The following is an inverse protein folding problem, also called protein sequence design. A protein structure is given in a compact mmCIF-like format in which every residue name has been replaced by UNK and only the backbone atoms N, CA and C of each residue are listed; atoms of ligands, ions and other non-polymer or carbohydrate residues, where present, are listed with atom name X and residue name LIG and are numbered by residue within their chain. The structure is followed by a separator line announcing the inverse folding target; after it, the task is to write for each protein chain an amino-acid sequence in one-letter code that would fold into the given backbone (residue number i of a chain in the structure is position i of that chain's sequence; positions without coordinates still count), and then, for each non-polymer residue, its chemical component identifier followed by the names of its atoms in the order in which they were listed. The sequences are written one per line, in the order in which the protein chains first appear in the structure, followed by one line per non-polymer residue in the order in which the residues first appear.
data_IF_447348726549
#
_entry.id   IF_447348726549
#
_cell.length_a   1.000
_cell.length_b   1.000
_cell.length_c   1.000
_cell.angle_alpha   90.00
_cell.angle_beta   90.00
_cell.angle_gamma   90.00
#
_symmetry.space_group_name_H-M   'P 1'
#
loop_
_entity.id
_entity.type
_entity.pdbx_description
1 polymer ?
#
# COMPACT_ATOMS: atom_id res chain seq x y z
N UNK A 1 -31.56 2.54 18.66
CA UNK A 1 -31.10 1.02 18.43
C UNK A 1 -30.16 1.72 17.31
N UNK A 2 -28.88 2.25 17.43
CA UNK A 2 -27.77 2.61 16.62
C UNK A 2 -27.06 1.15 16.33
N UNK A 3 -26.95 0.61 15.01
CA UNK A 3 -26.15 -0.01 14.61
C UNK A 3 -25.06 0.49 14.11
N UNK A 4 -23.97 0.85 14.85
CA UNK A 4 -22.48 1.30 14.51
C UNK A 4 -21.91 0.08 13.48
N UNK A 5 -22.00 -0.02 12.76
CA UNK A 5 -21.22 -1.24 11.63
C UNK A 5 -19.67 -0.75 11.94
N UNK A 6 -19.05 -1.60 12.84
CA UNK A 6 -17.48 -1.71 12.73
C UNK A 6 -16.85 -2.18 10.90
N UNK A 7 -16.92 -1.00 9.77
CA UNK A 7 -15.89 -1.54 9.40
C UNK A 7 -14.42 -1.30 10.10
N UNK A 8 -13.96 -2.37 10.58
CA UNK A 8 -12.56 -2.27 10.67
C UNK A 8 -11.91 -3.39 9.95
N UNK A 9 -10.48 -3.11 9.35
CA UNK A 9 -8.94 -3.75 8.90
C UNK A 9 -9.32 -4.75 8.96
N UNK A 10 -9.59 -5.17 7.31
CA UNK A 10 -9.07 -6.47 7.01
C UNK A 10 -7.54 -6.65 7.22
N UNK A 11 -7.24 -7.76 7.65
CA UNK A 11 -5.38 -7.73 7.48
C UNK A 11 -5.15 -7.86 6.38
N UNK A 12 -4.00 -6.15 5.82
CA UNK A 12 -3.20 -7.29 4.76
C UNK A 12 -1.77 -7.93 5.17
N UNK A 13 -1.63 -8.68 5.06
CA UNK A 13 -0.65 -9.40 4.43
C UNK A 13 -0.12 -9.56 3.31
N UNK A 14 -0.86 -9.01 2.75
CA UNK A 14 -0.62 -9.12 0.64
C UNK A 14 -0.02 -8.22 0.23
N UNK A 15 1.08 -7.55 0.99
CA UNK A 15 1.89 -6.52 0.99
C UNK A 15 3.46 -7.06 1.26
N UNK A 16 3.38 -7.93 1.65
CA UNK A 16 4.99 -8.05 1.85
C UNK A 16 5.81 -9.25 1.20
N UNK A 17 4.71 -8.98 -0.08
CA UNK A 17 6.33 -9.90 -1.57
C UNK A 17 5.51 -9.06 -2.41
N UNK A 18 6.64 -9.18 -3.72
CA UNK A 18 7.03 -8.84 -5.31
C UNK A 18 6.55 -7.53 -5.56
N UNK A 19 7.05 -5.93 -5.51
CA UNK A 19 7.93 -5.24 -5.80
C UNK A 19 9.29 -5.39 -5.76
N UNK A 20 9.88 -5.19 -7.13
CA UNK A 20 11.89 -5.86 -6.95
C UNK A 20 12.44 -4.92 -6.27
N UNK A 21 12.15 -3.87 -5.34
CA UNK A 21 12.50 -3.21 -4.29
C UNK A 21 12.53 -3.99 -2.62
N UNK A 22 12.31 -5.50 -2.96
CA UNK A 22 12.50 -6.27 -1.24
C UNK A 22 13.65 -6.25 -1.01
N UNK A 23 14.23 -5.99 0.36
CA UNK A 23 15.36 -6.55 0.99
C UNK A 23 14.55 -7.43 2.44
N UNK A 24 14.97 -8.54 2.08
CA UNK A 24 14.73 -9.23 3.79
C UNK A 24 14.96 -8.70 4.49
N UNK A 25 13.54 -8.39 5.50
CA UNK A 25 14.11 -7.65 6.91
C UNK A 25 13.54 -8.57 7.88
N UNK A 26 13.94 -9.85 8.74
CA UNK A 26 13.14 -10.40 9.42
C UNK A 26 13.11 -9.95 10.77
N UNK A 27 12.03 -9.21 11.35
CA UNK A 27 11.62 -8.35 12.30
C UNK A 27 10.82 -9.30 13.43
N UNK A 28 11.91 -9.81 14.08
CA UNK A 28 11.17 -10.84 15.57
C UNK A 28 11.40 -9.43 16.67
N UNK A 29 9.46 -9.17 16.74
CA UNK A 29 9.27 -8.70 17.70
C UNK A 29 8.63 -9.66 19.14
N UNK A 30 9.41 -9.52 20.31
CA UNK A 30 8.25 -10.55 21.52
C UNK A 30 7.09 -9.35 21.58
N UNK A 31 6.32 -10.49 21.95
CA UNK A 31 4.95 -10.13 22.73
C UNK A 31 5.65 -9.54 24.26
N UNK A 32 5.48 -8.64 24.30
CA UNK A 32 5.51 -8.07 26.02
C UNK A 32 4.07 -7.95 26.61
N UNK A 33 3.60 -9.23 27.33
CA UNK A 33 2.89 -8.93 28.47
C UNK A 33 3.10 -8.40 29.21
N UNK A 34 1.53 -7.56 29.59
CA UNK A 34 1.85 -6.49 30.40
C UNK A 34 0.11 -6.69 31.01
N UNK A 35 -0.79 -7.52 32.28
CA UNK A 35 -0.05 -7.26 33.82
C UNK A 35 -1.71 -6.74 34.57
N UNK A 36 -2.17 -7.34 34.70
CA UNK A 36 -3.59 -6.57 35.43
C UNK A 36 -3.37 -5.75 36.47
N UNK A 37 -4.70 -4.78 36.30
CA UNK A 37 -5.13 -4.29 37.13
C UNK A 37 -6.59 -3.70 37.85
N UNK A 38 -7.28 -4.31 38.81
CA UNK A 38 -8.23 -4.49 38.95
C UNK A 38 -8.94 -3.00 39.55
N UNK A 39 -10.22 -2.41 39.56
CA UNK A 39 -11.14 -2.42 40.21
C UNK A 39 -12.75 -1.73 40.26
N UNK A 40 -13.62 -2.09 40.89
CA UNK A 40 -14.73 -1.72 40.75
C UNK A 40 -15.17 0.05 40.94
N UNK A 41 -16.33 0.17 40.02
CA UNK A 41 -17.38 1.43 40.75
C UNK A 41 -18.50 0.88 39.18
N UNK A 42 -19.30 0.10 39.96
CA UNK A 42 -20.61 -0.33 39.69
C UNK A 42 -21.67 0.72 40.83
N UNK A 43 -22.33 1.52 39.90
CA UNK A 43 -23.20 2.41 40.60
C UNK A 43 -24.42 1.38 40.81
N UNK A 44 -24.91 1.37 42.49
CA UNK A 44 -25.95 0.48 42.86
C UNK A 44 -27.47 0.72 42.09
N UNK A 45 -28.25 -0.80 41.59
CA UNK A 45 -29.19 -0.88 41.23
C UNK A 45 -29.99 -0.07 42.06
N UNK A 46 -30.96 0.51 41.95
CA UNK A 46 -32.01 1.38 42.34
C UNK A 46 -33.28 0.71 41.84
N UNK A 47 -33.82 0.37 43.34
CA UNK A 47 -35.01 -0.73 43.56
C UNK A 47 -36.00 -0.77 42.93
N UNK A 48 -36.64 -1.80 42.32
CA UNK A 48 -37.91 -1.48 41.45
C UNK A 48 -39.10 -0.57 41.99
N UNK A 49 -39.27 0.67 40.69
CA UNK A 49 -40.43 0.86 40.73
C UNK A 49 -41.49 0.20 40.53
N UNK A 50 -42.56 0.46 40.64
CA UNK A 50 -43.74 -0.27 39.98
C UNK A 50 -44.17 0.39 38.95
N UNK A 51 -44.81 -0.17 37.92
CA UNK A 51 -45.08 -0.06 36.92
C UNK A 51 -46.22 1.14 37.23
N UNK A 52 -46.23 2.59 37.59
CA UNK A 52 -47.73 3.13 37.32
C UNK A 52 -47.87 3.58 36.26
N UNK A 53 -49.10 3.43 35.93
CA UNK A 53 -49.01 3.31 34.47
C UNK A 53 -49.73 5.39 33.93
N UNK A 54 -48.23 5.77 33.61
CA UNK A 54 -48.26 7.24 33.79
C UNK A 54 -49.52 7.41 32.83
N UNK A 55 -49.51 9.07 33.00
CA UNK A 55 -50.64 9.61 32.51
C UNK A 55 -50.22 9.40 31.36
N UNK A 56 -51.56 9.32 30.17
CA UNK A 56 -51.15 9.01 28.47
C UNK A 56 -51.00 10.55 27.80
N UNK A 57 -50.96 11.61 28.66
CA UNK A 57 -50.82 13.17 28.28
C UNK A 57 -49.30 12.82 28.68
N UNK A 58 -48.52 12.42 29.13
CA UNK A 58 -47.10 12.65 29.80
C UNK A 58 -46.45 11.45 28.17
N UNK A 59 -46.86 10.64 28.34
CA UNK A 59 -46.49 9.59 26.71
C UNK A 59 -46.75 10.74 25.87
N UNK A 60 -48.09 11.23 25.31
CA UNK A 60 -48.30 12.34 24.25
C UNK A 60 -47.23 13.53 24.19
N UNK A 61 -46.66 14.53 25.53
CA UNK A 61 -45.83 15.35 25.70
C UNK A 61 -44.16 14.60 25.27
N UNK A 62 -44.03 13.51 25.76
CA UNK A 62 -42.73 12.65 25.02
C UNK A 62 -42.86 12.64 23.95
N UNK A 63 -43.56 12.12 23.19
CA UNK A 63 -43.56 11.55 21.91
C UNK A 63 -43.28 12.82 21.04
N UNK A 64 -43.89 14.38 21.64
CA UNK A 64 -44.15 15.58 21.14
C UNK A 64 -42.74 15.87 20.70
N UNK A 65 -42.44 15.88 21.97
CA UNK A 65 -40.53 16.20 22.22
C UNK A 65 -39.89 15.28 21.18
N UNK A 66 -40.15 14.37 21.02
CA UNK A 66 -39.16 13.70 19.50
C UNK A 66 -39.94 13.99 18.26
N UNK A 67 -40.39 15.23 18.06
CA UNK A 67 -40.63 15.95 16.99
C UNK A 67 -39.22 16.25 16.26
N UNK A 68 -39.07 15.68 15.15
CA UNK A 68 -38.01 15.54 14.51
C UNK A 68 -37.14 16.57 14.89
N UNK A 69 -35.83 15.98 14.59
CA UNK A 69 -34.68 16.95 14.91
C UNK A 69 -34.62 17.70 13.97
N UNK A 70 -33.92 18.86 14.74
CA UNK A 70 -34.02 20.28 13.74
C UNK A 70 -32.86 19.64 12.63
N UNK A 71 -33.27 20.31 11.30
CA UNK A 71 -32.81 19.81 10.34
C UNK A 71 -30.99 20.45 10.19
N UNK A 72 -30.36 21.46 10.96
CA UNK A 72 -29.29 22.24 11.13
C UNK A 72 -28.55 21.00 12.42
N UNK A 73 -29.29 20.55 13.08
CA UNK A 73 -27.92 19.79 14.18
C UNK A 73 -27.80 18.30 13.16
N UNK A 74 -28.74 18.15 12.69
CA UNK A 74 -28.44 16.60 11.04
C UNK A 74 -27.84 16.78 10.33
N UNK A 75 -27.42 18.24 9.40
CA UNK A 75 -26.41 18.26 9.11
C UNK A 75 -24.96 18.72 9.62
N UNK A 76 -24.91 19.49 10.31
CA UNK A 76 -23.61 19.16 11.36
C UNK A 76 -23.18 18.15 11.75
N UNK A 77 -24.37 17.30 12.09
CA UNK A 77 -23.85 15.83 12.06
C UNK A 77 -23.38 14.83 11.47
N UNK A 78 -24.37 15.25 10.24
CA UNK A 78 -23.74 14.42 8.56
C UNK A 78 -22.16 14.72 8.34
N UNK A 79 -21.75 15.90 8.35
CA UNK A 79 -20.74 17.01 8.16
C UNK A 79 -19.38 16.22 9.02
N UNK A 80 -19.47 16.31 10.28
CA UNK A 80 -19.01 15.46 11.27
C UNK A 80 -18.28 14.08 10.92
N UNK A 81 -19.65 13.19 10.80
CA UNK A 81 -19.32 11.40 10.12
C UNK A 81 -19.00 11.77 8.71
N UNK A 82 -18.99 12.71 7.94
CA UNK A 82 -18.25 12.97 6.48
C UNK A 82 -17.09 12.88 6.91
N UNK A 83 -16.48 13.63 7.82
CA UNK A 83 -15.07 14.06 8.05
C UNK A 83 -14.23 12.45 8.84
N UNK A 84 -15.51 12.11 9.86
CA UNK A 84 -15.14 10.63 10.07
C UNK A 84 -15.19 9.15 9.68
N UNK A 85 -15.39 9.60 8.41
CA UNK A 85 -15.38 8.44 7.10
C UNK A 85 -13.93 8.18 6.81
N UNK A 86 -13.47 7.12 7.43
CA UNK A 86 -12.28 6.70 7.39
C UNK A 86 -11.93 6.53 5.56
N UNK A 87 -11.10 7.27 5.09
CA UNK A 87 -10.39 7.48 3.38
C UNK A 87 -10.34 6.08 3.16
N UNK A 88 -10.12 4.82 3.99
CA UNK A 88 -9.83 3.52 3.31
C UNK A 88 -10.10 2.60 4.34
N UNK A 89 -10.92 2.13 3.97
CA UNK A 89 -11.79 0.78 4.30
C UNK A 89 -10.73 -1.09 4.14
N UNK A 90 -10.22 -1.08 3.24
CA UNK A 90 -9.40 -2.24 2.75
C UNK A 90 -10.17 -2.84 2.19
N UNK A 91 -9.67 -4.19 1.32
CA UNK A 91 -10.43 -4.40 0.70
C UNK A 91 -12.15 -5.01 1.07
N UNK A 92 -12.94 -4.56 -0.13
CA UNK A 92 -14.39 -5.26 0.20
C UNK A 92 -14.48 -6.65 0.19
N UNK A 93 -15.29 -7.28 1.53
CA UNK A 93 -15.48 -8.24 1.45
C UNK A 93 -16.08 -9.54 0.54
N UNK A 94 -15.85 -10.39 -0.19
CA UNK A 94 -16.30 -11.61 -0.49
C UNK A 94 -15.82 -11.03 -2.15
N UNK A 95 -14.46 -10.45 -1.81
CA UNK A 95 -14.02 -9.78 -3.55
C UNK A 95 -12.53 -10.83 -3.52
N UNK A 96 -12.79 -12.10 -4.80
CA UNK A 96 -12.01 -12.90 -4.98
C UNK A 96 -11.32 -12.36 -6.18
N UNK A 97 -10.01 -12.80 -6.41
CA UNK A 97 -9.04 -12.09 -7.24
C UNK A 97 -8.55 -13.59 -7.95
N UNK A 98 -9.11 -14.11 -9.18
CA UNK A 98 -9.20 -15.05 -10.36
C UNK A 98 -7.81 -15.20 -9.93
N UNK A 99 -7.36 -16.24 -9.53
CA UNK A 99 -5.95 -17.22 -9.92
C UNK A 99 -5.82 -17.51 -11.03
N UNK A 100 -4.21 -17.81 -11.43
CA UNK A 100 -3.84 -18.59 -12.96
C UNK A 100 -4.29 -19.93 -12.80
N UNK A 101 -4.92 -20.73 -13.88
CA UNK A 101 -5.18 -22.24 -13.77
C UNK A 101 -4.47 -23.06 -13.20
N UNK A 102 -2.98 -22.73 -13.53
CA UNK A 102 -1.81 -23.26 -12.74
C UNK A 102 -1.82 -23.59 -11.52
N UNK A 103 -2.30 -22.50 -10.62
CA UNK A 103 -2.32 -22.59 -9.67
C UNK A 103 -3.48 -23.05 -8.71
N UNK A 104 -4.71 -23.71 -9.37
CA UNK A 104 -5.76 -23.78 -9.10
C UNK A 104 -6.09 -25.88 -8.99
N UNK A 105 -6.67 -26.36 -8.52
CA UNK A 105 -7.16 -27.89 -8.27
C UNK A 105 -7.56 -28.36 -9.87
N UNK A 106 -6.97 -29.15 -9.98
CA UNK A 106 -7.71 -30.27 -11.28
C UNK A 106 -9.17 -29.79 -11.00
N UNK A 107 -9.58 -29.89 -12.41
CA UNK A 107 -11.09 -29.79 -12.69
C UNK A 107 -12.20 -30.45 -12.10
N UNK A 108 -11.38 -31.81 -12.17
CA UNK A 108 -11.70 -32.81 -11.53
C UNK A 108 -12.32 -33.22 -9.57
N UNK A 109 -11.63 -32.18 -9.15
CA UNK A 109 -11.51 -32.11 -7.58
C UNK A 109 -12.83 -31.02 -7.47
N UNK A 110 -13.63 -31.29 -6.76
CA UNK A 110 -14.65 -30.57 -5.83
C UNK A 110 -14.12 -29.14 -5.15
N UNK A 111 -13.41 -29.22 -4.77
CA UNK A 111 -12.33 -28.30 -4.74
C UNK A 111 -12.58 -26.78 -5.67
N UNK A 112 -12.12 -27.39 -6.83
CA UNK A 112 -12.18 -26.73 -8.29
C UNK A 112 -13.56 -26.20 -8.37
N UNK A 113 -14.73 -26.57 -7.97
CA UNK A 113 -16.04 -26.05 -8.36
C UNK A 113 -16.85 -25.44 -7.13
N UNK A 114 -15.87 -26.07 -6.11
CA UNK A 114 -16.21 -24.86 -4.64
C UNK A 114 -16.10 -23.15 -5.43
N UNK A 115 -14.51 -23.41 -5.54
CA UNK A 115 -13.81 -21.95 -6.21
C UNK A 115 -14.50 -21.48 -6.82
N UNK A 116 -14.73 -21.98 -8.16
CA UNK A 116 -15.81 -21.41 -9.22
C UNK A 116 -17.02 -20.91 -9.06
N UNK A 117 -18.24 -21.83 -8.61
CA UNK A 117 -19.06 -21.50 -8.05
C UNK A 117 -19.00 -19.92 -7.03
N UNK A 118 -17.85 -20.23 -5.89
CA UNK A 118 -17.69 -18.81 -4.82
C UNK A 118 -16.97 -17.44 -6.08
N UNK A 119 -16.24 -17.72 -6.80
CA UNK A 119 -15.91 -16.73 -8.07
C UNK A 119 -17.42 -16.10 -8.69
N UNK A 120 -18.30 -17.26 -9.53
CA UNK A 120 -19.17 -17.07 -9.80
C UNK A 120 -20.40 -16.11 -9.17
N UNK A 121 -20.67 -16.65 -7.63
CA UNK A 121 -21.64 -15.98 -6.36
C UNK A 121 -20.72 -14.69 -6.58
N UNK A 122 -19.61 -14.29 -6.63
CA UNK A 122 -18.32 -12.94 -6.57
C UNK A 122 -18.81 -12.08 -7.10
N UNK A 123 -19.03 -12.77 -8.81
CA UNK A 123 -19.56 -11.81 -10.10
C UNK A 123 -21.26 -11.18 -10.12
N UNK A 124 -21.85 -12.23 -9.86
CA UNK A 124 -23.27 -11.84 -9.43
C UNK A 124 -23.35 -11.21 -8.52
N UNK A 125 -22.93 -10.92 -7.45
CA UNK A 125 -23.25 -9.95 -6.45
C UNK A 125 -22.28 -8.55 -6.36
N UNK A 126 -21.77 -8.62 -7.41
CA UNK A 126 -20.49 -7.66 -7.77
C UNK A 126 -21.48 -6.56 -8.91
N UNK A 127 -22.23 -7.23 -9.51
CA UNK A 127 -23.03 -6.64 -10.55
C UNK A 127 -24.45 -6.05 -9.93
N UNK A 128 -24.87 -6.66 -9.36
CA UNK A 128 -25.95 -6.62 -7.89
C UNK A 128 -25.55 -5.38 -7.25
N UNK A 129 -24.86 -5.48 -6.69
CA UNK A 129 -23.85 -4.15 -5.62
C UNK A 129 -23.60 -2.98 -6.54
N UNK A 130 -23.09 -2.82 -8.23
CA UNK A 130 -23.11 -1.97 -8.93
C UNK A 130 -24.49 -1.13 -9.29
N UNK A 131 -25.36 -2.06 -9.37
CA UNK A 131 -26.88 -1.45 -9.98
C UNK A 131 -27.35 -1.00 -8.44
N UNK A 132 -27.40 -1.46 -7.29
CA UNK A 132 -27.57 -0.99 -6.10
C UNK A 132 -27.03 0.62 -5.77
N UNK A 133 -25.59 -0.02 -6.49
CA UNK A 133 -25.16 1.69 -5.89
C UNK A 133 -25.42 3.21 -6.86
N UNK A 134 -26.04 2.43 -8.00
CA UNK A 134 -26.67 3.45 -9.25
C UNK A 134 -27.66 3.72 -8.42
N UNK A 135 -28.41 3.36 -8.76
CA UNK A 135 -29.83 3.26 -7.90
C UNK A 135 -29.71 4.23 -6.36
N UNK A 136 -28.56 4.48 -5.84
CA UNK A 136 -28.39 4.93 -4.52
C UNK A 136 -28.53 6.61 -5.32
N UNK A 137 -26.97 6.66 -6.16
CA UNK A 137 -26.42 8.25 -6.80
C UNK A 137 -27.88 8.20 -8.36
N UNK A 138 -28.04 7.68 -8.11
CA UNK A 138 -28.56 8.26 -9.97
C UNK A 138 -30.43 8.06 -9.52
N UNK A 139 -30.87 8.92 -9.14
CA UNK A 139 -32.61 8.75 -8.78
C UNK A 139 -33.49 8.75 -9.67
N UNK A 140 -33.29 9.28 -10.96
CA UNK A 140 -33.86 10.14 -12.27
C UNK A 140 -34.32 8.85 -13.41
N UNK A 141 -33.69 8.27 -13.69
CA UNK A 141 -33.48 7.98 -15.03
C UNK A 141 -34.28 6.16 -15.36
N UNK A 142 -34.38 5.90 -15.91
CA UNK A 142 -34.66 4.32 -16.51
C UNK A 142 -33.53 3.57 -16.19
N UNK A 143 -31.86 4.52 -16.44
CA UNK A 143 -30.33 3.74 -16.89
C UNK A 143 -30.39 3.51 -15.08
N UNK A 144 -31.21 3.92 -13.78
CA UNK A 144 -31.15 3.20 -12.73
C UNK A 144 -30.73 1.70 -12.46
N UNK A 145 -31.61 0.89 -13.24
CA UNK A 145 -31.46 -0.70 -13.39
C UNK A 145 -29.91 -0.87 -14.03
N UNK A 146 -29.40 -0.70 -14.70
CA UNK A 146 -28.15 -0.92 -15.51
C UNK A 146 -27.12 -0.96 -14.02
N UNK A 147 -25.83 -1.58 -14.42
CA UNK A 147 -24.99 -1.63 -13.53
C UNK A 147 -24.11 -0.13 -13.71
N UNK A 148 -23.58 0.44 -12.56
CA UNK A 148 -22.55 1.97 -13.10
C UNK A 148 -21.46 1.19 -13.71
N UNK A 149 -20.95 1.99 -15.10
CA UNK A 149 -20.17 1.88 -16.04
C UNK A 149 -19.92 0.42 -16.93
N UNK A 150 -21.38 -0.10 -17.39
CA UNK A 150 -21.59 -1.54 -18.00
C UNK A 150 -20.70 -1.13 -19.62
N UNK A 151 -20.36 -0.02 -19.94
CA UNK A 151 -19.64 0.46 -21.38
C UNK A 151 -18.43 1.07 -21.03
N UNK A 152 -18.32 1.27 -20.08
CA UNK A 152 -17.04 2.26 -19.40
C UNK A 152 -16.02 1.58 -19.09
N UNK A 153 -15.17 0.19 -19.16
CA UNK A 153 -14.80 -0.75 -19.10
C UNK A 153 -13.11 -0.34 -19.55
N UNK A 154 -13.03 0.31 -20.69
CA UNK A 154 -11.64 0.64 -21.29
C UNK A 154 -11.17 2.24 -20.69
N UNK A 155 -12.33 2.74 -20.83
CA UNK A 155 -11.73 4.05 -19.56
C UNK A 155 -11.12 4.21 -18.54
N UNK A 156 -11.76 3.06 -17.46
CA UNK A 156 -11.46 2.53 -16.27
C UNK A 156 -10.39 1.69 -16.41
N UNK A 157 -9.77 1.42 -17.69
CA UNK A 157 -8.22 0.38 -17.74
C UNK A 157 -7.65 1.39 -18.12
N UNK A 158 -7.86 2.54 -19.03
CA UNK A 158 -6.94 3.44 -19.35
C UNK A 158 -6.74 4.48 -18.39
N UNK A 159 -7.49 5.17 -17.24
CA UNK A 159 -7.45 5.47 -15.88
C UNK A 159 -6.54 5.11 -15.02
N UNK A 160 -6.93 3.39 -15.07
CA UNK A 160 -5.72 2.66 -13.96
C UNK A 160 -4.25 2.37 -14.47
N UNK A 161 -3.77 2.27 -15.96
CA UNK A 161 -2.79 2.42 -16.47
C UNK A 161 -2.20 3.99 -16.32
N UNK A 162 -2.93 4.96 -16.28
CA UNK A 162 -2.04 6.70 -16.19
C UNK A 162 -1.74 6.62 -14.77
N UNK A 163 -2.73 6.04 -13.75
CA UNK A 163 -2.49 6.23 -12.34
C UNK A 163 -1.75 5.13 -11.84
N UNK A 164 -1.15 4.13 -12.59
CA UNK A 164 0.17 3.00 -12.10
C UNK A 164 1.42 3.99 -12.32
N UNK A 165 0.93 4.57 -13.75
CA UNK A 165 2.54 5.05 -14.39
C UNK A 165 2.93 6.24 -13.64
N UNK A 166 1.65 7.14 -13.25
CA UNK A 166 2.52 8.20 -12.24
C UNK A 166 2.84 8.11 -11.08
N UNK A 167 2.05 6.88 -10.00
CA UNK A 167 2.30 6.36 -9.23
C UNK A 167 3.80 6.22 -9.65
N UNK A 168 4.35 5.07 -9.89
CA UNK A 168 5.61 4.53 -10.05
C UNK A 168 6.81 5.64 -10.48
N UNK A 169 6.42 6.69 -11.16
CA UNK A 169 7.01 7.85 -11.68
C UNK A 169 7.49 8.68 -11.02
N UNK A 170 6.50 9.31 -9.86
CA UNK A 170 6.40 9.95 -8.65
C UNK A 170 7.40 9.44 -7.59
N UNK A 171 6.86 7.94 -7.49
CA UNK A 171 8.06 7.37 -6.78
C UNK A 171 9.20 6.96 -7.06
N UNK A 172 9.88 7.17 -8.21
CA UNK A 172 11.28 7.04 -8.36
C UNK A 172 11.54 8.60 -8.01
N UNK A 173 11.26 9.32 -8.51
CA UNK A 173 11.36 11.11 -7.89
C UNK A 173 11.45 11.22 -6.94
N UNK A 174 11.34 10.79 -5.74
CA UNK A 174 10.58 10.49 -4.19
C UNK A 174 9.95 11.90 -4.02
N UNK A 175 8.82 12.38 -4.39
CA UNK A 175 7.93 13.59 -4.51
C UNK A 175 6.69 12.76 -3.68
N UNK A 176 6.80 12.86 -2.51
CA UNK A 176 5.83 12.41 -1.47
C UNK A 176 4.54 12.83 -1.33
N UNK A 177 4.47 14.72 -1.83
CA UNK A 177 3.22 15.34 -1.83
C UNK A 177 2.55 14.67 -2.45
N UNK A 178 2.80 14.54 -4.00
CA UNK A 178 2.15 14.37 -5.27
C UNK A 178 1.49 12.86 -4.89
N UNK A 179 2.35 11.81 -4.52
CA UNK A 179 2.17 10.03 -4.11
C UNK A 179 0.67 10.69 -3.04
N UNK A 180 0.47 11.70 -2.04
CA UNK A 180 -0.30 11.71 -1.24
C UNK A 180 -1.61 11.94 -1.53
N UNK A 181 -1.73 12.65 -2.69
CA UNK A 181 -2.98 13.28 -3.52
C UNK A 181 -3.30 12.11 -4.38
N UNK A 182 -2.76 10.91 -4.93
CA UNK A 182 -2.81 9.77 -5.41
C UNK A 182 -3.42 8.73 -4.72
N UNK A 183 -2.56 8.46 -4.19
CA UNK A 183 -2.82 7.28 -2.76
C UNK A 183 -3.60 7.58 -1.91
N UNK A 184 -4.24 5.97 -1.51
CA UNK A 184 -4.45 6.61 -0.17
C UNK A 184 -3.47 6.44 0.77
N UNK A 185 -3.68 6.63 2.26
CA UNK A 185 -3.15 7.56 3.45
C UNK A 185 -1.97 6.12 3.64
N UNK A 186 -2.41 5.16 3.68
CA UNK A 186 -1.46 3.93 3.98
C UNK A 186 -0.72 3.54 2.88
N UNK A 187 -0.96 3.03 1.90
CA UNK A 187 -0.07 3.37 1.07
C UNK A 187 1.08 4.54 0.52
N UNK A 188 0.52 5.52 1.16
CA UNK A 188 1.17 6.82 0.73
C UNK A 188 2.30 7.02 1.84
N UNK A 189 2.04 6.73 3.37
CA UNK A 189 3.09 6.06 4.29
C UNK A 189 4.04 5.28 4.00
N UNK A 190 3.88 4.27 3.11
CA UNK A 190 4.55 3.04 2.67
C UNK A 190 5.64 3.58 1.81
N UNK A 191 4.97 4.38 0.94
CA UNK A 191 6.03 4.82 0.21
C UNK A 191 7.13 6.33 0.95
N UNK A 192 6.64 6.87 1.79
CA UNK A 192 7.04 7.51 2.76
C UNK A 192 8.46 7.00 3.25
N UNK A 193 7.94 5.94 3.87
CA UNK A 193 8.65 5.17 4.72
C UNK A 193 10.22 4.35 4.07
N UNK A 194 9.32 4.04 2.41
CA UNK A 194 10.69 3.85 1.66
C UNK A 194 11.88 4.98 1.08
N UNK A 195 10.82 5.99 0.61
CA UNK A 195 11.81 6.60 -0.08
C UNK A 195 12.57 7.38 1.36
N UNK A 196 12.50 7.71 2.45
CA UNK A 196 13.27 8.01 3.53
C UNK A 196 14.48 6.86 3.69
N UNK A 197 13.60 5.66 3.55
CA UNK A 197 14.89 3.93 3.86
C UNK A 197 15.57 4.20 2.84
N UNK A 198 16.07 4.70 1.39
CA UNK A 198 16.49 5.19 0.08
C UNK A 198 18.04 5.76 0.29
N UNK A 199 17.75 6.86 1.31
CA UNK A 199 18.76 7.79 1.97
C UNK A 199 19.25 8.17 -0.29
N UNK A 200 20.68 8.35 0.26
CA UNK A 200 21.17 8.44 -1.43
C UNK A 200 21.13 7.88 -2.59
N UNK A 201 20.06 6.97 -2.75
CA UNK A 201 19.59 5.92 -3.92
C UNK A 201 18.86 6.41 -4.95
N UNK A 202 19.30 6.79 -6.47
CA UNK A 202 18.36 7.71 -7.40
C UNK A 202 18.02 6.62 -7.81
N UNK A 203 16.58 6.09 -8.12
CA UNK A 203 15.79 5.15 -8.50
C UNK A 203 15.67 5.78 -9.46
N UNK A 204 15.23 5.07 -10.91
CA UNK A 204 14.49 5.59 -12.09
C UNK A 204 13.75 4.51 -12.67
N UNK A 205 12.51 4.40 -12.60
CA UNK A 205 11.49 3.49 -13.40
C UNK A 205 11.38 3.47 -14.49
N UNK A 206 11.11 2.80 -15.38
CA UNK A 206 10.47 2.26 -16.81
C UNK A 206 9.84 1.53 -17.28
N UNK A 207 8.81 2.23 -17.91
CA UNK A 207 7.57 1.20 -18.00
C UNK A 207 8.05 1.24 -19.94
N UNK A 208 7.93 -0.25 -20.19
CA UNK A 208 8.36 -0.64 -21.37
C UNK A 208 6.71 -0.90 -22.71
N UNK A 209 6.53 -1.73 -21.43
CA UNK A 209 5.16 -2.54 -22.88
C UNK A 209 3.91 -2.60 -21.54
N UNK A 210 2.87 -2.45 -22.35
CA UNK A 210 1.76 -3.51 -21.65
C UNK A 210 1.29 -4.96 -22.37
N UNK A 211 1.38 -5.62 -21.78
CA UNK A 211 1.05 -7.41 -22.38
C UNK A 211 -0.32 -7.10 -22.49
N UNK A 212 -0.76 -7.08 -21.03
CA UNK A 212 -2.56 -6.94 -21.07
C UNK A 212 -2.70 -6.25 -19.28
N UNK A 213 -4.14 -5.35 -20.00
CA UNK A 213 -4.87 -5.21 -18.74
C UNK A 213 -6.26 -5.77 -18.28
N UNK A 214 -6.71 -6.25 -17.15
CA UNK A 214 -7.67 -7.23 -17.20
C UNK A 214 -8.19 -6.56 -15.80
N UNK A 215 -9.97 -5.97 -15.76
CA UNK A 215 -10.94 -6.32 -14.45
C UNK A 215 -11.41 -7.61 -13.92
N UNK A 216 -10.45 -7.68 -12.97
CA UNK A 216 -10.83 -8.74 -11.91
C UNK A 216 -11.47 -8.41 -10.88
N UNK A 217 -12.06 -7.39 -10.52
CA UNK A 217 -13.40 -7.64 -9.52
C UNK A 217 -13.52 -6.24 -10.11
N UNK A 218 -14.86 -5.62 -9.51
CA UNK A 218 -15.58 -4.44 -9.12
C UNK A 218 -16.76 -4.40 -8.76
N UNK A 219 -16.80 -3.92 -7.56
CA UNK A 219 -17.44 -3.96 -6.31
C UNK A 219 -18.04 -2.77 -5.92
N UNK A 220 -19.00 -2.77 -5.33
CA UNK A 220 -19.74 -1.12 -4.62
C UNK A 220 -20.15 -2.10 -3.41
N UNK A 221 -19.57 -1.06 -2.19
CA UNK A 221 -20.50 -1.36 -0.72
C UNK A 221 -21.20 0.15 -0.04
N UNK A 222 -22.29 -0.27 -0.35
CA UNK A 222 -23.28 1.35 0.78
C UNK A 222 -23.13 0.91 1.96
N UNK A 223 -22.54 2.09 2.54
CA UNK A 223 -22.87 1.81 4.23
C UNK A 223 -24.01 2.41 4.42
N UNK A 224 -24.47 1.33 4.76
CA UNK A 224 -26.06 1.82 5.89
C UNK A 224 -26.01 2.12 6.49
N UNK A 225 -26.93 2.36 6.95
CA UNK A 225 -27.20 3.47 8.10
C UNK A 225 -28.20 4.68 7.63
N UNK A 226 -27.43 5.57 9.21
CA UNK A 226 -27.76 6.99 8.88
C UNK A 226 -27.04 7.67 8.28
N UNK A 227 -25.81 7.39 7.11
CA UNK A 227 -25.65 8.09 6.09
C UNK A 227 -26.43 7.28 5.04
N UNK A 228 -27.19 8.13 4.65
CA UNK A 228 -27.98 8.41 3.36
C UNK A 228 -26.75 8.89 2.00
N UNK A 229 -27.11 7.52 0.43
CA UNK A 229 -26.06 7.66 -0.19
C UNK A 229 -25.08 7.75 -0.06
N UNK A 230 -24.11 7.71 0.38
CA UNK A 230 -22.87 6.60 1.05
C UNK A 230 -22.19 5.63 0.66
N UNK A 231 -21.27 5.74 -0.34
CA UNK A 231 -20.65 4.40 -0.65
C UNK A 231 -19.26 4.39 -1.52
N UNK A 232 -18.95 3.28 -0.88
CA UNK A 232 -17.43 2.77 -1.35
C UNK A 232 -17.23 2.13 -2.84
N UNK A 233 -16.91 2.43 -3.59
CA UNK A 233 -16.58 1.65 -4.63
C UNK A 233 -15.05 1.15 -5.13
N UNK A 234 -15.01 0.19 -5.67
CA UNK A 234 -13.48 -0.46 -5.44
C UNK A 234 -13.77 -1.48 -6.63
N UNK A 235 -12.62 -1.18 -7.70
CA UNK A 235 -12.36 -2.18 -8.76
C UNK A 235 -10.83 -2.81 -8.58
N UNK A 236 -10.72 -3.97 -9.08
CA UNK A 236 -9.20 -4.52 -8.98
C UNK A 236 -8.88 -4.89 -10.32
N UNK A 237 -7.86 -4.73 -10.92
CA UNK A 237 -7.70 -4.58 -12.22
C UNK A 237 -5.93 -4.96 -11.99
N UNK A 238 -5.67 -6.51 -12.55
CA UNK A 238 -4.60 -7.27 -13.45
C UNK A 238 -3.80 -6.41 -14.30
N UNK A 239 -2.80 -6.40 -13.95
CA UNK A 239 -1.64 -5.22 -14.80
C UNK A 239 -0.42 -6.43 -15.23
N UNK A 240 -0.33 -6.81 -16.01
CA UNK A 240 0.36 -7.33 -17.13
C UNK A 240 1.41 -6.70 -17.79
N UNK A 241 2.75 -6.51 -17.40
CA UNK A 241 3.68 -5.35 -18.16
C UNK A 241 4.94 -5.76 -18.09
N UNK A 242 5.97 -4.96 -18.87
CA UNK A 242 7.68 -5.08 -19.23
C UNK A 242 8.33 -4.05 -18.13
N UNK A 243 9.03 -4.03 -17.74
CA UNK A 243 9.36 -3.00 -16.16
C UNK A 243 10.88 -3.44 -15.96
N UNK A 244 11.93 -1.88 -16.01
CA UNK A 244 12.98 -1.99 -15.83
C UNK A 244 13.23 -1.11 -14.63
N UNK A 245 13.68 -1.37 -13.67
CA UNK A 245 14.11 -0.18 -12.85
C UNK A 245 16.21 -0.26 -12.11
N UNK A 246 16.28 0.82 -12.56
CA UNK A 246 17.71 1.69 -12.29
C UNK A 246 17.74 1.50 -11.23
N UNK A 247 19.28 1.40 -10.61
CA UNK A 247 19.22 2.39 -9.13
C UNK A 247 21.03 2.81 -9.52
N UNK A 248 21.10 4.14 -8.77
CA UNK A 248 22.19 4.49 -8.92
C UNK A 248 22.73 5.19 -7.71
N UNK A 249 23.28 4.94 -6.96
CA UNK A 249 23.75 5.65 -5.49
C UNK A 249 24.21 7.11 -6.51
N UNK A 250 23.78 8.26 -5.56
CA UNK A 250 23.88 10.24 -6.19
C UNK A 250 25.99 10.25 -6.27
N UNK A 251 26.04 9.65 -5.43
CA UNK A 251 27.72 9.65 -5.11
C UNK A 251 28.22 9.32 -6.59
N UNK A 252 28.22 7.92 -6.70
CA UNK A 252 28.69 7.41 -7.85
C UNK A 252 27.90 8.41 -9.20
N UNK A 253 27.30 8.64 -9.13
CA UNK A 253 26.64 9.45 -10.14
C UNK A 253 27.45 11.35 -10.29
N UNK A 254 27.40 11.13 -8.83
CA UNK A 254 28.85 12.59 -9.55
C UNK A 254 30.19 12.15 -10.11
N UNK A 255 30.53 11.89 -9.28
CA UNK A 255 32.20 11.34 -9.45
C UNK A 255 31.97 10.60 -11.01
N UNK A 256 30.87 10.05 -11.64
CA UNK A 256 30.83 9.69 -13.17
C UNK A 256 30.61 10.67 -13.94
N UNK A 257 29.53 11.84 -13.12
CA UNK A 257 29.72 12.62 -14.26
C UNK A 257 30.79 14.24 -14.40
N UNK A 258 31.35 13.71 -13.46
CA UNK A 258 32.26 14.64 -13.26
C UNK A 258 33.50 14.04 -14.17
N UNK A 259 33.83 12.83 -14.24
CA UNK A 259 34.37 12.32 -14.97
C UNK A 259 34.56 12.50 -16.45
N UNK A 260 33.03 12.09 -16.92
CA UNK A 260 32.59 12.00 -17.72
C UNK A 260 32.35 13.93 -18.62
N UNK A 261 32.47 15.07 -17.49
CA UNK A 261 32.70 16.21 -18.06
C UNK A 261 34.62 16.43 -18.51
N UNK A 262 35.75 15.74 -17.91
CA UNK A 262 36.96 15.93 -18.23
C UNK A 262 37.53 16.58 -17.56
N UNK A 263 36.74 17.01 -16.90
CA UNK A 263 37.47 17.95 -15.45
C UNK A 263 38.18 16.84 -14.90
N UNK A 264 39.30 16.72 -15.33
CA UNK A 264 40.69 15.87 -14.52
C UNK A 264 40.26 17.30 -13.00
N UNK A 265 40.15 17.16 -12.01
CA UNK A 265 40.31 17.28 -10.48
C UNK A 265 41.71 17.78 -10.53
N UNK A 266 42.09 18.63 -11.38
CA UNK A 266 43.69 18.94 -10.34
C UNK A 266 43.03 19.09 -9.24
N UNK A 267 43.28 17.56 -8.23
CA UNK A 267 43.39 18.50 -6.42
C UNK A 267 44.53 19.17 -6.41
N UNK A 268 43.83 20.25 -6.66
CA UNK A 268 43.85 21.41 -5.88
C UNK A 268 44.98 21.12 -4.83
N UNK A 269 46.30 20.76 -4.93
CA UNK A 269 47.21 21.24 -3.57
C UNK A 269 46.66 22.51 -2.96
N UNK A 270 46.60 22.30 -1.69
CA UNK A 270 46.20 23.81 -0.96
C UNK A 270 47.04 24.92 -1.85
N UNK A 271 47.05 25.76 -2.11
CA UNK A 271 47.96 26.77 -2.49
C UNK A 271 49.01 27.29 -1.97
N UNK A 272 48.80 26.85 -0.62
CA UNK A 272 49.82 27.44 0.53
C UNK A 272 50.19 25.99 1.13
N UNK A 273 50.68 25.46 0.62
CA UNK A 273 52.30 24.23 1.53
C UNK A 273 53.04 25.19 2.37
N UNK A 274 53.54 25.15 3.29
CA UNK A 274 54.81 25.73 3.48
C UNK A 274 55.87 25.05 2.80
N UNK A 275 57.10 25.74 2.23
CA UNK A 275 58.11 25.06 0.84
C UNK A 275 58.40 23.44 2.58
N UNK A 276 58.95 23.70 3.87
CA UNK A 276 59.27 22.33 4.90
C UNK A 276 58.43 21.01 4.15
N UNK A 277 57.22 21.63 4.30
CA UNK A 277 56.35 20.16 3.73
C UNK A 277 56.34 19.49 2.22
N UNK A 278 56.60 20.46 1.65
CA UNK A 278 56.88 19.97 0.43
C UNK A 278 58.30 18.82 0.60
N UNK A 279 59.40 19.47 0.94
CA UNK A 279 60.45 18.62 1.42
C UNK A 279 60.58 17.30 1.91
N UNK A 280 59.41 17.16 3.35
CA UNK A 280 59.21 16.34 3.63
C UNK A 280 58.27 15.09 2.72
N UNK A 281 57.52 15.67 2.09
CA UNK A 281 56.77 15.05 1.09
C UNK A 281 57.79 14.27 0.01
N UNK A 282 59.02 14.70 -0.42
CA UNK A 282 59.65 14.36 -1.60
C UNK A 282 60.85 13.42 -0.46
N UNK A 283 60.87 13.89 0.22
CA UNK A 283 61.86 13.30 1.22
C UNK A 283 61.44 12.12 1.47
N UNK A 284 59.97 11.63 2.31
CA UNK A 284 59.25 10.32 2.32
C UNK A 284 59.12 9.58 0.84
N UNK A 285 58.85 10.01 -0.34
CA UNK A 285 58.87 9.31 -2.17
C UNK A 285 60.30 9.22 -2.30
N UNK A 286 61.31 9.46 -1.60
CA UNK A 286 62.49 9.31 -1.85
C UNK A 286 63.30 8.20 -0.99
N UNK A 287 62.68 8.02 0.37
CA UNK A 287 62.97 6.99 0.94
C UNK A 287 62.25 5.97 1.08
N UNK A 288 60.98 5.77 0.34
CA UNK A 288 60.22 5.04 0.33
C UNK A 288 60.93 4.33 -1.42
N UNK A 289 61.35 4.91 -1.83
CA UNK A 289 62.01 4.46 -3.39
C UNK A 289 63.45 3.76 -2.84
N UNK A 290 64.31 4.65 -2.22
CA UNK A 290 65.29 3.86 -1.97
C UNK A 290 65.25 2.82 -0.72
N UNK A 291 64.20 2.42 -0.49
CA UNK A 291 63.45 1.53 0.87
C UNK A 291 63.16 0.36 -0.36
N UNK A 292 62.88 0.01 -1.79
CA UNK A 292 62.40 -0.46 -2.38
C UNK A 292 63.49 -1.11 -3.22
N UNK A 293 64.50 -0.16 -3.69
CA UNK A 293 65.90 -0.50 -4.17
C UNK A 293 67.03 -1.38 -3.33
N UNK A 294 66.65 -0.84 -1.74
CA UNK A 294 67.53 -1.50 -1.05
C UNK A 294 67.42 -3.22 -0.74
N UNK A 295 66.36 -3.86 -1.01
CA UNK A 295 65.95 -5.49 -0.95
C UNK A 295 66.00 -6.38 -2.26
N UNK A 296 66.62 -6.09 -3.10
CA UNK A 296 67.51 -7.31 -3.94
C UNK A 296 68.92 -7.28 -3.69
N UNK A 297 68.90 -8.96 -2.71
CA UNK A 297 70.36 -9.04 -2.80
C UNK A 297 70.21 -10.16 -1.60
N UNK A 298 69.53 -11.51 -2.25
CA UNK A 298 70.01 -12.85 -1.93
C UNK A 298 68.82 -13.97 -1.27
N UNK A 299 68.12 -14.53 -1.98
CA UNK A 299 67.69 -16.05 -1.87
C UNK A 299 66.42 -15.75 -1.72
N UNK A 300 65.44 -16.20 -2.88
CA UNK A 300 63.99 -17.05 -2.10
C UNK A 300 63.16 -16.68 -3.79
N UNK A 301 63.62 -17.39 -5.04
CA UNK A 301 62.82 -17.78 -5.81
C UNK A 301 61.38 -17.91 -5.49
N UNK A 302 60.08 -17.33 -6.27
CA UNK A 302 59.01 -17.33 -6.02
C UNK A 302 57.52 -17.02 -5.01
N UNK A 303 57.38 -15.82 -4.74
CA UNK A 303 56.13 -15.81 -4.48
C UNK A 303 56.43 -13.61 -3.93
N UNK A 304 56.33 -13.20 -5.46
CA UNK A 304 56.00 -11.69 -4.86
C UNK A 304 55.77 -10.59 -6.17
N UNK A 305 54.44 -11.09 -7.25
CA UNK A 305 53.84 -10.74 -8.48
C UNK A 305 52.80 -9.58 -7.73
N UNK A 306 52.29 -9.73 -6.52
CA UNK A 306 50.62 -9.55 -6.28
C UNK A 306 50.62 -8.60 -5.26
N UNK A 307 51.43 -7.15 -5.05
CA UNK A 307 50.86 -6.32 -4.26
C UNK A 307 50.78 -4.84 -4.48
N UNK A 308 51.63 -4.47 -5.49
CA UNK A 308 51.52 -3.15 -5.98
C UNK A 308 50.04 -2.89 -7.99
N UNK A 309 49.16 -3.93 -7.48
CA UNK A 309 47.77 -3.82 -8.20
C UNK A 309 46.51 -4.05 -7.34
N UNK A 310 46.65 -3.45 -5.85
CA UNK A 310 45.79 -3.64 -4.64
C UNK A 310 45.69 -2.45 -3.70
N UNK A 311 45.50 -1.47 -4.38
CA UNK A 311 45.17 -0.31 -3.57
C UNK A 311 44.68 0.67 -4.31
N UNK A 312 43.91 0.58 -5.53
CA UNK A 312 43.09 1.19 -5.60
C UNK A 312 41.59 0.95 -5.86
N UNK A 313 41.67 -0.21 -5.46
CA UNK A 313 40.05 -1.00 -5.77
C UNK A 313 39.67 -1.09 -4.44
N UNK A 314 39.34 -0.06 -3.67
CA UNK A 314 38.49 -0.02 -2.87
C UNK A 314 37.22 1.06 -2.31
N UNK A 315 36.68 0.79 -3.73
CA UNK A 315 35.31 2.32 -3.95
C UNK A 315 34.62 0.89 -4.35
N UNK A 316 33.47 0.06 -3.59
CA UNK A 316 32.86 -0.81 -3.72
C UNK A 316 31.40 -0.46 -4.66
N UNK A 317 31.80 -0.88 -6.31
CA UNK A 317 30.70 -0.77 -6.81
C UNK A 317 30.05 -2.16 -6.43
N UNK A 318 28.86 -1.95 -5.67
CA UNK A 318 28.12 -2.81 -5.23
C UNK A 318 27.19 -2.72 -6.47
N UNK A 319 27.13 -2.98 -7.89
CA UNK A 319 26.24 -3.15 -8.71
C UNK A 319 24.90 -3.72 -8.38
N UNK A 320 23.99 -3.29 -7.95
CA UNK A 320 23.14 -3.74 -8.12
C UNK A 320 22.55 -4.63 -9.10
N UNK A 321 22.23 -5.42 -8.21
CA UNK A 321 21.74 -7.32 -9.13
C UNK A 321 20.53 -6.51 -9.66
N UNK A 322 20.70 -7.26 -11.18
CA UNK A 322 19.54 -6.36 -12.37
C UNK A 322 19.14 -4.84 -12.14
N UNK A 323 19.94 -4.23 -12.28
CA UNK A 323 20.28 -2.97 -12.61
C UNK A 323 20.09 -2.63 -14.49
N UNK A 324 18.90 -2.19 -14.75
CA UNK A 324 18.09 -2.04 -15.82
C UNK A 324 17.42 -3.11 -16.50
N UNK A 325 17.21 -4.11 -15.97
CA UNK A 325 17.05 -5.25 -16.68
C UNK A 325 15.17 -5.43 -17.10
N UNK A 326 14.70 -5.83 -18.08
CA UNK A 326 13.49 -5.56 -18.74
C UNK A 326 12.96 -6.98 -18.04
N UNK A 327 12.12 -6.64 -16.86
CA UNK A 327 11.35 -7.80 -16.15
C UNK A 327 9.62 -7.82 -16.01
N UNK A 328 9.36 -8.97 -16.62
CA UNK A 328 7.67 -9.50 -16.63
C UNK A 328 6.98 -9.26 -15.05
N UNK A 329 6.32 -8.03 -14.98
CA UNK A 329 5.79 -8.12 -13.96
C UNK A 329 3.91 -8.15 -13.82
N UNK A 330 3.34 -9.08 -13.04
CA UNK A 330 2.19 -9.13 -12.80
C UNK A 330 1.64 -8.61 -11.63
N UNK A 331 0.48 -7.62 -11.63
CA UNK A 331 0.04 -6.66 -9.84
C UNK A 331 -1.25 -6.51 -10.17
N UNK A 332 -1.65 -7.17 -9.31
CA UNK A 332 -3.48 -6.58 -9.31
C UNK A 332 -3.79 -5.38 -8.59
N UNK A 333 -3.71 -4.32 -9.33
CA UNK A 333 -3.70 -2.86 -8.31
C UNK A 333 -5.33 -3.14 -8.19
N UNK A 334 -5.85 -2.77 -6.71
CA UNK A 334 -6.91 -2.10 -6.31
C UNK A 334 -7.15 -0.45 -6.33
N UNK A 335 -8.05 -0.21 -7.15
CA UNK A 335 -8.27 1.49 -7.06
C UNK A 335 -9.44 1.05 -6.33
N UNK A 336 -9.99 2.65 -5.32
CA UNK A 336 -10.89 2.84 -4.61
C UNK A 336 -11.13 4.69 -4.97
N UNK A 337 -12.71 4.32 -4.73
CA UNK A 337 -13.46 5.61 -5.00
C UNK A 337 -15.27 5.67 -4.31
N UNK A 338 -14.61 6.75 -3.56
CA UNK A 338 -15.87 7.51 -2.73
C UNK A 338 -16.95 7.60 -3.16
N UNK A 339 -18.14 7.55 -3.28
CA UNK A 339 -19.59 8.53 -3.24
C UNK A 339 -20.03 8.67 -1.68
N UNK A 340 -20.26 10.18 -1.78
CA UNK A 340 -20.66 10.73 -0.21
C UNK A 340 -21.80 11.77 -1.03
N UNK A 341 -22.88 11.47 -0.34
CA UNK A 341 -24.34 12.19 -0.61
C UNK A 341 -24.91 11.77 -2.22
N UNK A 342 -24.61 11.39 -2.38
CA UNK A 342 -24.69 10.85 -3.94
C UNK A 342 -23.62 11.27 -4.86
N UNK A 343 -22.61 12.50 -4.57
CA UNK A 343 -21.23 12.93 -4.75
C UNK A 343 -20.42 11.97 -4.79
N UNK A 344 -19.84 11.35 -6.49
CA UNK A 344 -18.68 10.90 -6.54
C UNK A 344 -17.17 11.70 -6.38
N UNK A 345 -16.38 10.85 -5.78
CA UNK A 345 -15.17 11.36 -5.31
C UNK A 345 -13.80 11.05 -7.08
N UNK A 346 -12.79 11.29 -6.85
CA UNK A 346 -11.80 11.00 -7.96
C UNK A 346 -11.56 9.30 -7.19
N UNK A 347 -10.93 8.61 -8.08
CA UNK A 347 -10.36 7.58 -8.08
C UNK A 347 -9.22 7.76 -7.78
N UNK A 348 -8.95 6.85 -6.28
CA UNK A 348 -7.68 7.06 -5.90
C UNK A 348 -7.27 5.20 -5.36
N UNK A 349 -5.67 4.86 -5.43
CA UNK A 349 -4.91 4.03 -5.72
C UNK A 349 -5.04 3.39 -3.99
N UNK A 350 -5.42 2.38 -3.46
CA UNK A 350 -5.43 1.84 -2.36
C UNK A 350 -4.73 1.14 -2.50
N UNK A 351 -3.92 0.16 -3.05
CA UNK A 351 -3.00 -0.37 -2.71
C UNK A 351 -2.69 -1.75 -4.12
N UNK A 352 -2.00 -2.86 -3.56
CA UNK A 352 -1.84 -4.14 -4.19
C UNK A 352 -2.51 -5.12 -3.31
N UNK A 353 -2.85 -6.51 -4.29
CA UNK A 353 -3.97 -7.85 -3.75
C UNK A 353 -3.27 -8.81 -4.35
N UNK A 354 -3.27 -9.87 -3.65
CA UNK A 354 -2.95 -10.95 -4.33
C UNK A 354 -4.08 -12.05 -4.86
N UNK A 355 -3.52 -13.30 -5.85
CA UNK A 355 -4.60 -14.07 -6.00
C UNK A 355 -5.05 -15.04 -4.77
N UNK A 356 -6.88 -15.06 -5.27
CA UNK A 356 -7.69 -15.75 -4.14
C UNK A 356 -7.34 -17.16 -4.75
N UNK A 357 -6.79 -18.03 -4.23
CA UNK A 357 -6.31 -19.88 -4.10
C UNK A 357 -7.81 -20.38 -3.30
N UNK A 358 -7.85 -21.53 -3.56
CA UNK A 358 -9.09 -22.25 -2.52
C UNK A 358 -8.24 -22.43 -1.31
N UNK A 359 -7.35 -22.22 -0.98
CA UNK A 359 -6.37 -22.17 0.38
C UNK A 359 -7.11 -21.09 1.11
N UNK A 360 -6.93 -19.49 0.30
CA UNK A 360 -6.71 -18.17 1.37
C UNK A 360 -8.34 -18.18 1.17
N UNK A 361 -9.17 -18.67 0.23
CA UNK A 361 -10.28 -18.50 0.69
C UNK A 361 -11.20 -18.88 1.80
N UNK A 362 -10.69 -20.35 2.28
CA UNK A 362 -10.98 -20.65 3.18
C UNK A 362 -10.49 -20.22 4.29
N UNK A 363 -9.29 -19.90 4.62
CA UNK A 363 -9.14 -19.16 5.69
C UNK A 363 -9.65 -17.70 5.92
N UNK A 364 -10.01 -16.83 4.80
CA UNK A 364 -10.86 -15.56 4.66
C UNK A 364 -12.47 -15.77 5.08
N UNK A 365 -12.92 -16.90 5.10
CA UNK A 365 -14.38 -17.37 5.35
C UNK A 365 -14.43 -17.63 6.97
N UNK A 366 -12.88 -18.61 7.02
CA UNK A 366 -12.71 -18.65 8.71
C UNK A 366 -12.69 -17.62 9.87
N UNK A 367 -11.78 -16.92 9.11
CA UNK A 367 -11.55 -15.36 9.65
C UNK A 367 -12.43 -14.50 10.29
N UNK A 368 -13.64 -14.38 8.83
CA UNK A 368 -14.61 -13.41 8.84
C UNK A 368 -15.57 -14.22 9.72
N UNK A 369 -16.43 -15.46 9.62
CA UNK A 369 -16.46 -16.20 10.88
C UNK A 369 -16.46 -15.68 12.28
N UNK A 370 -14.57 -15.96 12.24
CA UNK A 370 -14.50 -15.56 13.66
C UNK A 370 -14.91 -13.83 14.15
N UNK A 371 -14.52 -13.08 13.13
CA UNK A 371 -14.96 -11.26 13.63
C UNK A 371 -16.63 -11.56 13.90
N UNK A 372 -17.45 -12.15 13.03
CA UNK A 372 -18.86 -12.13 13.38
C UNK A 372 -18.97 -12.59 14.59
N UNK A 373 -18.41 -13.51 15.34
CA UNK A 373 -18.59 -14.46 16.39
C UNK A 373 -18.57 -13.51 17.33
N UNK A 374 -17.14 -13.05 17.10
CA UNK A 374 -16.67 -12.24 18.01
C UNK A 374 -17.66 -10.62 18.70
N UNK A 375 -18.29 -10.20 17.34
CA UNK A 375 -18.79 -8.94 17.23
C UNK A 375 -20.14 -9.37 17.94
N UNK A 376 -20.84 -10.22 17.78
CA UNK A 376 -22.06 -10.89 18.43
C UNK A 376 -21.98 -11.56 19.83
N UNK A 377 -20.94 -11.73 20.16
CA UNK A 377 -20.23 -12.07 21.77
C UNK A 377 -20.11 -10.44 22.36
N UNK A 378 -19.69 -9.56 21.78
CA UNK A 378 -19.88 -8.31 22.21
C UNK A 378 -20.95 -7.39 22.50
N UNK A 379 -22.49 -7.61 21.50
CA UNK A 379 -23.12 -7.17 21.10
C UNK A 379 -24.25 -7.96 22.28
N UNK A 380 -24.03 -9.41 22.35
CA UNK A 380 -24.73 -10.03 23.96
C UNK A 380 -23.98 -9.68 25.35
N UNK A 381 -23.48 -8.72 25.24
CA UNK A 381 -22.79 -8.56 26.41
C UNK A 381 -22.96 -6.99 27.43
N UNK A 382 -23.58 -6.13 26.23
CA UNK A 382 -24.20 -4.78 26.01
C UNK A 382 -25.46 -4.61 26.21
#
# INVERSE_FOLDING_TARGET
MSTQIPLRSVRIPALQRQCLFLRHQRLNRPFAAAASRAFSSTPSQAAKKSFQIGNPNEFRAAARSQVGRTPGADLQRMQQIEEALVEDIGILQGTIVRAPVSKLPKITTKAFWEYYWALLKSKGTSLWSRSVHRRMIQKVHLSRFLPVDFFKNEELKGRAKNMYTHMYTKFAEGDHEALQKICLPPLARQFQDRITARGNLKVTWKLHEWKSVKIVSHRSAALGGDQVDTAYRQAIIRLDSLQSVTRKQIDDAISAAVKARGVRTLQKQPAWIPEEARQKLKQNSKEEEEEEEGVEGAEGAEKNKNKNKKKSETSSHEEFAGNGEIKRVVEYLVLQKRAIRGTEEGWKILGFTEESTPETLKSDEEYWGSQLTAQAAKHSRA
#
